data_IF_110872684366
#
_entry.id   IF_110872684366
#
_cell.length_a   1.000
_cell.length_b   1.000
_cell.length_c   1.000
_cell.angle_alpha   90.00
_cell.angle_beta   90.00
_cell.angle_gamma   90.00
#
_symmetry.space_group_name_H-M   'P 1'
#
loop_
_entity.id
_entity.type
_entity.pdbx_description
1 polymer ?
#
# COMPACT_ATOMS: atom_id res chain seq x y z
N UNK A 1 8.49 -12.22 17.01
CA UNK A 1 8.01 -11.69 15.94
C UNK A 1 6.77 -10.76 15.65
N UNK A 2 6.53 -9.76 15.12
CA UNK A 2 5.69 -8.68 15.33
C UNK A 2 5.01 -9.14 13.91
N UNK A 3 3.75 -10.12 14.19
CA UNK A 3 2.82 -10.01 12.80
C UNK A 3 2.08 -8.55 12.43
N UNK A 4 2.40 -8.50 11.39
CA UNK A 4 2.29 -6.79 10.52
C UNK A 4 0.04 -7.13 10.97
N UNK A 5 -0.07 -6.42 11.15
CA UNK A 5 -1.52 -6.47 11.36
C UNK A 5 -2.07 -6.00 10.16
N UNK A 6 -3.25 -6.70 9.48
CA UNK A 6 -3.82 -7.51 8.57
C UNK A 6 -4.26 -5.88 8.06
N UNK A 7 -5.16 -4.55 8.33
CA UNK A 7 -5.19 -3.70 8.22
C UNK A 7 -4.19 -2.94 7.76
N UNK A 8 -3.12 -2.73 8.18
CA UNK A 8 -1.65 -2.13 7.96
C UNK A 8 -1.63 -2.70 6.51
N UNK A 9 -1.06 -3.44 6.72
CA UNK A 9 -0.91 -4.64 5.44
C UNK A 9 -1.37 -4.25 3.80
N UNK A 10 -3.01 -4.00 3.98
CA UNK A 10 -3.72 -3.78 2.93
C UNK A 10 -3.73 -2.09 2.78
N UNK A 11 -3.82 -1.53 3.43
CA UNK A 11 -3.21 -0.02 3.31
C UNK A 11 -1.79 0.04 2.83
N UNK A 12 -1.20 -0.24 2.95
CA UNK A 12 0.45 -0.34 2.62
C UNK A 12 0.36 -0.39 0.86
N UNK A 13 -0.36 -1.48 0.50
CA UNK A 13 -0.79 -2.22 -0.76
C UNK A 13 -1.13 -1.47 -1.44
N UNK A 14 -2.31 -0.89 -1.28
CA UNK A 14 -3.35 -0.11 -1.93
C UNK A 14 -2.36 1.50 -2.23
N UNK A 15 -1.28 2.22 -1.29
CA UNK A 15 0.07 3.09 -1.38
C UNK A 15 0.77 2.57 -2.50
N UNK A 16 0.81 1.40 -2.55
CA UNK A 16 1.80 1.19 -3.86
C UNK A 16 1.38 0.53 -4.92
N UNK A 17 0.52 0.36 -5.34
CA UNK A 17 -0.91 0.24 -5.95
C UNK A 17 -1.19 1.64 -6.56
N UNK A 18 -1.51 2.39 -5.61
CA UNK A 18 -1.92 3.74 -6.53
C UNK A 18 -0.92 4.59 -6.93
N UNK A 19 0.38 4.14 -6.68
CA UNK A 19 1.73 5.10 -6.90
C UNK A 19 2.18 4.27 -8.20
N UNK A 20 1.72 2.85 -8.48
CA UNK A 20 2.17 2.37 -9.33
C UNK A 20 1.31 2.23 -10.52
N UNK A 21 -0.17 2.84 -10.57
CA UNK A 21 -1.08 2.84 -11.44
C UNK A 21 -0.73 4.91 -12.01
N UNK A 22 -0.12 5.49 -11.35
CA UNK A 22 -0.12 6.45 -11.88
C UNK A 22 0.66 6.98 -13.03
N UNK A 23 0.23 7.73 -13.71
CA UNK A 23 0.31 7.49 -15.19
C UNK A 23 1.72 8.68 -15.48
N UNK A 24 2.02 9.43 -13.94
CA UNK A 24 3.32 10.47 -14.24
C UNK A 24 3.80 10.04 -12.95
N UNK A 25 5.03 9.39 -13.73
CA UNK A 25 5.90 9.15 -12.52
C UNK A 25 7.41 9.99 -12.00
N UNK A 26 6.58 10.79 -10.90
CA UNK A 26 7.36 12.03 -10.47
C UNK A 26 8.06 11.65 -9.23
N UNK A 27 9.16 12.46 -9.47
CA UNK A 27 10.22 11.75 -8.24
C UNK A 27 10.12 12.02 -6.70
N UNK A 28 8.91 12.16 -6.20
CA UNK A 28 8.16 12.56 -5.19
C UNK A 28 7.72 10.59 -4.98
N UNK A 29 6.64 10.43 -6.18
CA UNK A 29 6.11 9.17 -6.49
C UNK A 29 7.06 7.62 -6.65
N UNK A 30 8.07 8.11 -6.88
CA UNK A 30 9.47 7.05 -6.71
C UNK A 30 9.32 7.12 -5.22
N UNK A 31 10.01 8.25 -4.61
CA UNK A 31 10.70 7.82 -3.54
C UNK A 31 9.73 7.04 -2.30
N UNK A 32 8.01 7.65 -2.74
CA UNK A 32 7.28 7.30 -1.90
C UNK A 32 6.72 5.35 -2.01
N UNK A 33 6.99 4.62 -3.37
CA UNK A 33 7.36 4.01 -3.66
C UNK A 33 8.26 3.20 -3.58
N UNK A 34 9.34 3.35 -3.35
CA UNK A 34 10.66 2.96 -2.53
C UNK A 34 9.90 3.02 -1.00
N UNK A 35 9.89 3.76 -0.20
CA UNK A 35 9.43 3.82 0.96
C UNK A 35 8.32 2.69 1.60
N UNK A 36 7.44 2.62 0.47
CA UNK A 36 6.12 1.60 0.93
C UNK A 36 6.59 0.23 0.83
N UNK A 37 7.42 0.03 -0.61
CA UNK A 37 8.62 -1.27 -0.37
C UNK A 37 9.40 -1.42 0.29
N UNK A 38 10.03 -0.50 1.22
CA UNK A 38 10.94 -0.69 2.25
C UNK A 38 9.84 -1.39 3.32
N UNK A 39 8.82 -0.85 3.72
CA UNK A 39 8.34 -0.97 4.88
C UNK A 39 7.73 -2.64 4.96
N UNK A 40 6.67 -2.71 3.50
CA UNK A 40 6.35 -4.10 3.19
C UNK A 40 7.37 -5.06 3.57
N UNK A 41 8.58 -4.84 2.87
CA UNK A 41 9.81 -6.05 3.20
C UNK A 41 10.02 -6.23 4.82
N UNK A 42 10.39 -5.24 5.33
CA UNK A 42 10.57 -5.15 7.13
C UNK A 42 9.24 -5.74 7.60
N UNK A 43 8.20 -4.99 7.50
CA UNK A 43 6.71 -6.18 7.71
C UNK A 43 6.66 -7.17 7.38
N UNK A 44 6.89 -7.88 6.43
CA UNK A 44 6.84 -9.15 5.77
C UNK A 44 8.06 -10.32 6.21
N UNK A 45 9.21 -9.34 6.55
CA UNK A 45 10.43 -9.96 6.52
C UNK A 45 11.28 -11.06 5.61
N UNK A 46 10.98 -9.96 4.07
CA UNK A 46 11.21 -10.40 2.85
C UNK A 46 12.59 -9.59 2.48
N UNK A 47 13.09 -9.60 1.33
CA UNK A 47 14.57 -9.43 0.95
C UNK A 47 14.10 -8.19 -0.40
N UNK A 48 13.14 -8.18 -1.06
CA UNK A 48 12.55 -8.13 -2.08
C UNK A 48 10.60 -7.59 -2.16
N UNK A 49 10.97 -6.76 -3.43
CA UNK A 49 9.53 -6.44 -3.31
C UNK A 49 8.47 -6.74 -3.81
N UNK A 50 9.12 -7.76 -4.97
CA UNK A 50 7.76 -8.89 -5.38
C UNK A 50 7.52 -9.82 -4.53
N UNK A 51 8.70 -10.42 -3.76
CA UNK A 51 8.46 -11.23 -2.48
C UNK A 51 7.28 -10.42 -1.28
N UNK A 52 7.78 -9.93 -1.35
CA UNK A 52 6.49 -8.75 -0.02
C UNK A 52 5.15 -8.69 -0.26
N UNK A 53 4.84 -8.34 -2.18
CA UNK A 53 3.76 -8.14 -2.04
C UNK A 53 3.01 -9.60 -2.02
N UNK A 54 3.60 -10.64 -2.43
CA UNK A 54 3.25 -11.85 -2.10
C UNK A 54 2.23 -12.28 -1.20
N UNK A 55 3.58 -12.22 -0.01
CA UNK A 55 3.63 -12.24 1.58
C UNK A 55 2.30 -11.60 1.71
N UNK A 56 2.53 -10.27 1.47
CA UNK A 56 1.26 -9.73 2.21
C UNK A 56 0.24 -9.87 1.68
N UNK A 57 -0.15 -10.19 0.06
CA UNK A 57 -1.54 -11.00 -0.23
C UNK A 57 -1.95 -11.97 0.31
N UNK A 58 -0.65 -13.27 0.91
CA UNK A 58 -1.24 -14.44 1.38
C UNK A 58 -1.55 -14.14 2.94
N UNK A 59 -0.74 -13.11 3.07
CA UNK A 59 -1.26 -13.04 4.89
C UNK A 59 -2.69 -12.15 4.84
N UNK A 60 -3.28 -11.53 4.07
CA UNK A 60 -4.70 -11.09 3.54
C UNK A 60 -5.40 -12.39 3.47
N UNK A 61 -5.30 -13.15 2.47
CA UNK A 61 -5.81 -14.34 2.02
C UNK A 61 -6.01 -15.28 3.44
N UNK A 62 -5.14 -15.11 4.20
CA UNK A 62 -5.06 -16.24 5.55
C UNK A 62 -5.65 -15.28 6.74
N UNK A 63 -6.41 -14.11 6.54
CA UNK A 63 -7.00 -13.20 7.80
C UNK A 63 -8.26 -12.89 7.41
N UNK A 64 -8.96 -13.83 6.84
CA UNK A 64 -10.56 -13.56 6.35
C UNK A 64 -11.50 -12.87 7.56
N UNK A 65 -11.63 -13.23 8.46
CA UNK A 65 -12.44 -12.47 9.30
C UNK A 65 -12.27 -11.37 10.05
N UNK A 66 -10.69 -10.31 9.56
CA UNK A 66 -10.60 -9.06 9.72
C UNK A 66 -11.04 -8.06 8.88
N UNK A 67 -11.04 -8.76 7.28
CA UNK A 67 -10.82 -8.42 5.94
C UNK A 67 -12.22 -7.79 5.42
N UNK A 68 -13.19 -8.69 6.07
CA UNK A 68 -14.74 -8.24 5.98
C UNK A 68 -15.52 -7.00 5.73
N UNK A 69 -15.00 -6.21 7.03
CA UNK A 69 -15.37 -4.66 7.60
C UNK A 69 -14.96 -3.71 6.93
N UNK A 70 -13.95 -3.56 6.29
CA UNK A 70 -13.85 -2.31 5.70
C UNK A 70 -13.67 -1.91 3.66
N UNK A 71 -14.76 -3.20 3.16
CA UNK A 71 -14.25 -3.58 1.68
C UNK A 71 -15.42 -2.55 1.00
N UNK A 72 -16.01 -1.24 1.86
CA UNK A 72 -17.29 0.11 1.53
C UNK A 72 -16.34 1.24 2.35
N UNK A 73 -15.34 1.97 1.10
CA UNK A 73 -15.22 3.34 0.73
C UNK A 73 -14.31 3.13 -0.40
N UNK A 74 -14.55 3.17 -1.54
CA UNK A 74 -13.41 4.32 -2.73
C UNK A 74 -13.24 6.08 -1.98
N UNK A 75 -12.56 6.01 -1.62
CA UNK A 75 -12.53 7.35 -1.38
C UNK A 75 -11.64 7.87 -1.93
N UNK A 76 -11.66 8.72 -3.44
CA UNK A 76 -10.45 9.54 -3.91
C UNK A 76 -10.76 11.01 -3.27
N UNK A 77 -9.29 11.39 -2.92
CA UNK A 77 -9.54 12.84 -2.95
C UNK A 77 -9.21 13.48 -4.02
N UNK A 78 -10.31 14.26 -4.19
CA UNK A 78 -10.47 15.57 -5.82
C UNK A 78 -9.28 16.42 -4.79
N UNK A 79 -8.48 16.50 -5.66
CA UNK A 79 -7.27 17.76 -6.01
C UNK A 79 -7.76 18.56 -6.17
N UNK A 80 -8.37 20.05 -5.34
CA UNK A 80 -8.65 21.15 -5.82
C UNK A 80 -7.60 21.82 -5.90
N UNK A 81 -7.70 22.49 -7.48
CA UNK A 81 -6.78 23.25 -7.90
C UNK A 81 -6.78 24.25 -7.02
N UNK A 82 -6.11 25.19 -6.79
CA UNK A 82 -6.41 26.66 -5.76
C UNK A 82 -6.04 27.22 -7.47
N UNK A 83 -6.62 28.64 -7.94
CA UNK A 83 -5.81 29.44 -8.94
C UNK A 83 -5.41 30.21 -8.03
N UNK A 84 -3.96 30.79 -8.46
CA UNK A 84 -3.04 32.13 -7.99
C UNK A 84 -3.52 33.65 -8.63
N UNK A 85 -3.52 34.37 -7.41
CA UNK A 85 -3.85 35.87 -7.96
C UNK A 85 -3.06 36.42 -8.78
#
# INVERSE_FOLDING_TARGET
MLTPHPLVLKQLLARWEAVANATATTPQALREREDTAYTLCVATGTRDVESALAAARKHLAAAPELAGATADRPGAPAVRRSPAA
#
